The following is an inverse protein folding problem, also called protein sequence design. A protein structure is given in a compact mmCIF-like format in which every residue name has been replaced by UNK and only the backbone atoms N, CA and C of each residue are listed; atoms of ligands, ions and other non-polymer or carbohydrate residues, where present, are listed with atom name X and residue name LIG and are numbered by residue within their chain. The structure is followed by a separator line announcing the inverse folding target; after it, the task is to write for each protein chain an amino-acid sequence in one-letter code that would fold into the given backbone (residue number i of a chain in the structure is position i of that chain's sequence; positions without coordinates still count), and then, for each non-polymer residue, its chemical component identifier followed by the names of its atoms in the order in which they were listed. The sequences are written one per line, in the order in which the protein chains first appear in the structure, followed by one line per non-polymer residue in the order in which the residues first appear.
data_IF_621532154434
#
_entry.id   IF_621532154434
#
_cell.length_a   1.000
_cell.length_b   1.000
_cell.length_c   1.000
_cell.angle_alpha   90.00
_cell.angle_beta   90.00
_cell.angle_gamma   90.00
#
_symmetry.space_group_name_H-M   'P 1'
#
loop_
_entity.id
_entity.type
_entity.pdbx_description
1 polymer ?
#
# COMPACT_ATOMS: atom_id res chain seq x y z
N UNK A 1 -57.80 -8.79 35.31
CA UNK A 1 -57.88 -8.00 33.76
C UNK A 1 -56.73 -6.49 34.39
N UNK A 2 -55.39 -6.63 35.88
CA UNK A 2 -54.71 -6.11 35.45
C UNK A 2 -53.02 -6.62 35.25
N UNK A 3 -53.50 -7.73 35.39
CA UNK A 3 -52.19 -8.52 35.81
C UNK A 3 -51.89 -8.83 33.81
N UNK A 4 -52.42 -9.17 33.14
CA UNK A 4 -52.49 -9.20 31.37
C UNK A 4 -51.90 -8.01 31.10
N UNK A 5 -52.43 -6.70 31.76
CA UNK A 5 -51.78 -5.60 30.94
C UNK A 5 -50.67 -5.07 31.65
N UNK A 6 -49.88 -5.66 32.71
CA UNK A 6 -49.04 -5.12 33.43
C UNK A 6 -47.61 -5.92 32.67
N UNK A 7 -47.81 -7.58 31.85
CA UNK A 7 -46.80 -8.47 31.46
C UNK A 7 -46.47 -7.51 30.07
N UNK A 8 -47.99 -6.98 29.17
CA UNK A 8 -47.84 -6.09 28.03
C UNK A 8 -46.93 -5.10 27.90
N UNK A 9 -47.11 -4.37 29.00
CA UNK A 9 -46.42 -3.29 29.13
C UNK A 9 -45.10 -3.65 29.50
N UNK A 10 -44.86 -4.50 30.62
CA UNK A 10 -43.29 -5.00 30.69
C UNK A 10 -42.68 -5.69 29.02
N UNK A 11 -43.67 -6.38 28.36
CA UNK A 11 -42.76 -6.62 26.83
C UNK A 11 -42.78 -6.14 26.28
N UNK A 12 -42.79 -4.95 26.06
CA UNK A 12 -42.96 -3.70 25.45
C UNK A 12 -41.97 -2.82 25.94
N UNK A 13 -41.89 -2.75 27.43
CA UNK A 13 -40.36 -2.28 27.23
C UNK A 13 -39.34 -3.23 27.28
N UNK A 14 -39.23 -4.20 27.18
CA UNK A 14 -38.10 -5.22 27.08
C UNK A 14 -37.76 -4.82 25.71
N UNK A 15 -38.73 -5.46 25.02
CA UNK A 15 -38.61 -5.21 23.09
C UNK A 15 -37.87 -4.17 22.98
N UNK A 16 -38.12 -2.81 23.31
CA UNK A 16 -37.45 -1.18 23.52
C UNK A 16 -35.99 -1.70 23.63
N UNK A 17 -35.87 -2.40 24.71
CA UNK A 17 -34.47 -2.25 25.42
C UNK A 17 -33.49 -2.97 24.40
N UNK A 18 -34.18 -4.22 24.11
CA UNK A 18 -33.49 -5.39 23.37
C UNK A 18 -33.07 -4.00 22.47
N UNK A 19 -34.20 -4.09 20.94
CA UNK A 19 -34.13 -3.29 20.10
C UNK A 19 -32.72 -2.16 20.40
N UNK A 20 -32.27 -1.24 21.68
CA UNK A 20 -32.04 -0.22 21.31
C UNK A 20 -30.49 -0.64 21.52
N UNK A 21 -29.95 -1.93 22.17
CA UNK A 21 -29.42 -2.62 22.40
C UNK A 21 -28.94 -3.17 21.04
N UNK A 22 -29.56 -4.09 20.74
CA UNK A 22 -28.93 -4.70 18.93
C UNK A 22 -28.78 -3.52 18.12
N UNK A 23 -29.35 -2.33 17.88
CA UNK A 23 -29.32 -1.08 17.46
C UNK A 23 -27.71 -0.45 17.81
N UNK A 24 -27.44 -0.04 19.09
CA UNK A 24 -26.28 0.41 19.25
C UNK A 24 -25.11 -0.36 19.14
N UNK A 25 -25.03 -1.78 19.14
CA UNK A 25 -23.87 -2.86 18.78
C UNK A 25 -23.83 -3.15 17.42
N UNK A 26 -24.75 -3.23 16.83
CA UNK A 26 -25.11 -3.81 15.16
C UNK A 26 -24.72 -2.70 14.08
N UNK A 27 -25.64 -1.42 14.52
CA UNK A 27 -25.51 -0.09 13.38
C UNK A 27 -24.23 0.20 13.46
N UNK A 28 -23.41 0.44 14.05
CA UNK A 28 -22.16 1.27 13.48
C UNK A 28 -21.14 0.77 12.74
N UNK A 29 -21.90 0.38 11.41
CA UNK A 29 -21.06 -0.37 10.31
C UNK A 29 -20.23 0.11 10.08
N UNK A 30 -19.59 1.29 10.40
CA UNK A 30 -18.17 1.65 9.86
C UNK A 30 -17.35 2.25 10.57
N UNK A 31 -16.27 1.66 10.98
CA UNK A 31 -15.30 3.10 12.21
C UNK A 31 -13.95 3.74 11.25
N UNK A 32 -14.02 4.31 11.74
CA UNK A 32 -12.49 5.70 10.90
C UNK A 32 -11.52 5.64 11.84
N UNK A 33 -10.39 4.99 11.53
CA UNK A 33 -9.82 5.21 12.14
C UNK A 33 -8.60 6.11 11.03
N UNK A 34 -7.65 6.70 12.73
CA UNK A 34 -6.86 7.60 12.36
C UNK A 34 -5.30 7.26 12.78
N UNK A 35 -4.78 6.77 11.42
CA UNK A 35 -3.43 6.73 12.45
C UNK A 35 -2.48 6.99 11.27
N UNK A 36 -1.44 8.02 11.59
CA UNK A 36 -0.49 9.09 11.25
C UNK A 36 -1.72 10.43 10.84
N UNK A 37 -1.21 10.25 9.28
CA UNK A 37 -2.18 11.41 8.64
C UNK A 37 -2.74 11.06 7.62
N UNK A 38 -3.27 9.50 7.97
CA UNK A 38 -3.98 8.85 7.13
C UNK A 38 -5.11 8.42 7.84
N UNK A 39 -6.25 8.50 6.61
CA UNK A 39 -7.79 8.40 7.11
C UNK A 39 -8.15 6.87 6.60
N UNK A 40 -8.92 5.70 7.68
CA UNK A 40 -8.53 4.72 6.95
C UNK A 40 -10.39 4.21 7.46
N UNK A 41 -11.25 3.77 6.64
CA UNK A 41 -12.79 3.62 6.83
C UNK A 41 -12.65 1.99 6.61
N UNK A 42 -13.17 1.64 8.31
CA UNK A 42 -13.22 -0.02 8.17
C UNK A 42 -15.19 -0.41 8.06
N UNK A 43 -15.16 -0.75 7.28
CA UNK A 43 -16.29 -1.72 7.34
C UNK A 43 -16.24 -3.22 8.42
N UNK A 44 -17.13 -2.89 9.55
CA UNK A 44 -17.16 -4.10 10.86
C UNK A 44 -18.28 -4.99 9.94
N UNK A 45 -18.60 -4.97 9.26
CA UNK A 45 -19.71 -6.45 8.79
C UNK A 45 -18.98 -7.14 8.11
N UNK A 46 -18.11 -6.66 6.56
CA UNK A 46 -17.54 -6.67 5.38
C UNK A 46 -15.91 -7.27 5.73
N UNK A 47 -15.41 -6.48 6.98
CA UNK A 47 -14.28 -6.84 6.89
C UNK A 47 -12.90 -5.59 6.03
N UNK A 48 -13.97 -4.95 4.70
CA UNK A 48 -13.63 -4.32 3.79
C UNK A 48 -12.81 -2.93 4.29
N UNK A 49 -11.90 -2.27 4.20
CA UNK A 49 -11.10 -1.30 4.09
C UNK A 49 -10.93 -0.45 3.26
N UNK A 50 -10.87 0.98 3.39
CA UNK A 50 -10.86 1.92 2.75
C UNK A 50 -9.72 2.94 3.49
N UNK A 51 -8.76 3.20 2.42
CA UNK A 51 -8.02 4.49 3.14
C UNK A 51 -8.20 5.84 1.87
N UNK A 52 -8.18 6.66 2.39
CA UNK A 52 -8.31 7.73 2.16
C UNK A 52 -6.82 8.75 1.40
N UNK A 53 -7.06 8.71 -0.02
CA UNK A 53 -6.00 9.01 -0.80
C UNK A 53 -6.35 9.89 -1.59
N UNK A 54 -5.74 11.17 -2.12
CA UNK A 54 -6.19 11.62 -3.61
C UNK A 54 -7.22 12.42 -2.97
N UNK A 55 -7.75 12.48 -2.25
CA UNK A 55 -9.64 13.32 -2.24
C UNK A 55 -10.83 12.10 -2.26
N UNK A 56 -9.89 10.40 -2.60
CA UNK A 56 -10.82 9.41 -2.96
C UNK A 56 -10.70 8.57 -1.94
N UNK A 57 -11.72 7.76 -1.97
CA UNK A 57 -12.08 6.43 -1.19
C UNK A 57 -11.26 5.30 -1.89
N UNK A 58 -9.98 4.98 -1.57
CA UNK A 58 -9.24 3.39 -2.11
C UNK A 58 -9.60 2.05 -1.77
N UNK A 59 -10.22 0.95 -1.85
CA UNK A 59 -10.28 0.58 -1.25
C UNK A 59 -8.83 -0.86 -0.85
N UNK A 60 -8.69 -1.02 0.09
CA UNK A 60 -7.34 -1.95 0.56
C UNK A 60 -8.03 -3.03 0.13
N UNK A 61 -7.30 -3.61 -0.39
CA UNK A 61 -8.08 -5.27 -1.05
C UNK A 61 -6.81 -6.15 -0.37
N UNK A 62 -7.29 -6.56 0.47
CA UNK A 62 -5.81 -7.44 1.23
C UNK A 62 -5.83 -8.69 0.73
N UNK A 63 -4.44 -8.49 0.02
CA UNK A 63 -3.57 -9.95 0.14
C UNK A 63 -2.77 -9.10 1.52
N UNK A 64 -2.99 -10.59 2.62
CA UNK A 64 -1.71 -9.65 3.65
C UNK A 64 -0.46 -10.60 2.81
N UNK A 65 -0.05 -9.15 1.98
CA UNK A 65 1.20 -9.55 2.05
C UNK A 65 2.33 -10.02 3.03
N UNK A 66 3.21 -10.62 3.47
CA UNK A 66 4.12 -10.53 3.95
C UNK A 66 5.68 -9.83 3.19
N UNK A 67 5.18 -8.47 3.62
CA UNK A 67 5.84 -7.45 2.58
C UNK A 67 7.23 -7.62 3.39
N UNK A 68 7.76 -8.17 4.61
CA UNK A 68 9.42 -8.67 4.79
C UNK A 68 9.65 -9.51 3.80
N UNK A 69 9.13 -10.98 3.74
CA UNK A 69 9.51 -11.39 2.88
C UNK A 69 9.81 -11.30 1.33
N UNK A 70 8.69 -10.15 1.35
CA UNK A 70 8.64 -9.64 -0.54
C UNK A 70 9.74 -8.86 -0.81
N UNK A 71 9.61 -7.82 0.72
CA UNK A 71 11.16 -7.47 0.14
C UNK A 71 12.35 -8.27 0.23
N UNK A 72 11.97 -8.93 0.81
CA UNK A 72 13.63 -10.02 1.38
C UNK A 72 14.08 -10.65 0.10
N UNK A 73 13.15 -11.21 -0.81
CA UNK A 73 13.31 -11.69 -2.01
C UNK A 73 13.19 -11.03 -3.10
N UNK A 74 12.97 -9.60 -3.36
CA UNK A 74 13.31 -8.82 -4.23
C UNK A 74 14.37 -8.16 -3.81
N UNK A 75 14.87 -8.34 -2.67
CA UNK A 75 16.46 -7.34 -2.07
C UNK A 75 17.44 -8.84 -2.89
N UNK A 76 16.93 -10.44 -2.68
CA UNK A 76 17.60 -11.30 -2.86
C UNK A 76 17.87 -11.55 -4.57
N UNK A 77 16.99 -10.95 -5.06
CA UNK A 77 16.48 -11.96 -6.40
C UNK A 77 17.72 -10.05 -7.60
N UNK A 78 17.31 -8.85 -7.01
CA UNK A 78 17.87 -7.26 -7.71
C UNK A 78 19.36 -7.43 -7.57
N UNK A 79 20.20 -8.52 -6.30
CA UNK A 79 21.11 -8.36 -6.25
C UNK A 79 22.19 -7.04 -5.21
N UNK A 80 21.43 -6.17 -5.40
CA UNK A 80 21.75 -4.88 -5.03
C UNK A 80 22.49 -4.88 -3.69
N UNK A 81 24.28 -4.56 -3.45
CA UNK A 81 24.69 -4.76 -2.21
C UNK A 81 24.26 -3.42 -1.26
N UNK A 82 23.37 -3.43 -0.38
CA UNK A 82 22.52 -3.03 0.84
C UNK A 82 23.82 -3.00 1.87
N UNK A 83 24.74 -1.90 1.83
CA UNK A 83 25.62 -1.44 3.21
C UNK A 83 24.34 -0.82 3.73
N UNK A 84 24.50 -0.88 5.26
CA UNK A 84 23.96 -0.14 6.24
C UNK A 84 24.45 1.37 6.67
N UNK A 85 23.82 2.44 5.66
CA UNK A 85 24.29 3.86 5.39
C UNK A 85 23.26 4.59 6.16
N UNK A 86 24.55 4.96 7.27
CA UNK A 86 23.75 6.00 8.08
C UNK A 86 23.52 7.40 7.07
N UNK A 87 21.92 7.41 7.04
CA UNK A 87 21.09 7.71 6.17
C UNK A 87 21.09 9.50 5.97
N UNK A 88 21.53 10.12 7.84
CA UNK A 88 21.30 11.49 8.35
C UNK A 88 23.04 12.15 7.67
N UNK A 89 23.71 11.39 8.67
CA UNK A 89 24.75 12.23 7.91
C UNK A 89 25.42 11.98 6.45
N UNK A 90 24.90 10.95 5.75
CA UNK A 90 25.22 10.60 4.27
C UNK A 90 24.62 11.99 3.15
N UNK A 91 23.04 12.15 4.04
CA UNK A 91 22.26 13.42 3.09
C UNK A 91 22.71 15.00 3.90
N UNK A 92 23.19 15.03 4.72
CA UNK A 92 24.38 16.29 4.87
C UNK A 92 25.23 16.60 4.00
N UNK A 93 26.00 15.47 4.21
CA UNK A 93 27.28 15.57 3.18
C UNK A 93 27.08 15.90 1.53
N UNK A 94 25.44 15.37 1.03
CA UNK A 94 25.11 15.38 -0.43
C UNK A 94 24.99 16.89 -0.72
N UNK A 95 23.96 17.29 0.58
CA UNK A 95 23.76 18.68 0.32
C UNK A 95 24.96 20.00 0.22
N UNK A 96 25.85 19.83 1.41
CA UNK A 96 26.79 20.46 1.47
C UNK A 96 27.57 20.82 0.35
N UNK A 97 28.29 19.09 -0.60
CA UNK A 97 28.02 18.95 -1.90
C UNK A 97 27.46 19.90 -3.10
N UNK A 98 26.37 19.66 -3.01
CA UNK A 98 25.28 19.91 -3.94
C UNK A 98 24.41 21.23 -3.83
N UNK A 99 24.82 22.51 -3.59
CA UNK A 99 23.72 23.50 -3.08
C UNK A 99 22.22 23.63 -2.95
N UNK A 100 22.32 23.41 -4.48
CA UNK A 100 20.72 23.03 -4.89
C UNK A 100 19.81 22.06 -4.51
N UNK A 101 20.30 21.33 -3.36
CA UNK A 101 19.45 20.22 -2.48
C UNK A 101 19.34 20.74 -1.49
N UNK A 102 19.93 22.21 -0.82
CA UNK A 102 19.80 22.58 0.77
C UNK A 102 18.44 22.70 0.54
N UNK A 103 17.41 23.54 -0.25
CA UNK A 103 16.23 23.69 -0.58
C UNK A 103 15.25 22.00 -0.37
N UNK A 104 15.48 21.17 -0.18
CA UNK A 104 14.86 20.02 -0.40
C UNK A 104 15.28 19.38 1.44
N UNK A 105 13.78 18.98 1.49
CA UNK A 105 13.61 17.93 3.70
C UNK A 105 13.90 16.73 3.02
N UNK A 106 14.97 15.89 4.42
CA UNK A 106 15.30 14.90 3.82
C UNK A 106 14.33 13.66 3.26
N UNK A 107 13.20 13.93 3.64
CA UNK A 107 11.63 12.74 2.94
C UNK A 107 12.14 13.16 1.50
N UNK A 108 11.59 14.73 0.84
CA UNK A 108 11.93 14.36 -0.50
C UNK A 108 12.92 14.55 -1.21
N UNK A 109 14.00 14.41 -1.14
CA UNK A 109 15.30 14.25 -1.30
C UNK A 109 15.64 12.55 -1.45
N UNK A 110 15.18 11.73 -0.31
CA UNK A 110 15.13 10.38 -0.67
C UNK A 110 14.27 9.99 -1.47
N UNK A 111 12.95 10.67 -1.32
CA UNK A 111 12.21 10.26 -2.80
C UNK A 111 12.02 10.68 -4.30
N UNK A 112 13.28 11.55 -3.88
CA UNK A 112 14.14 11.90 -5.15
C UNK A 112 15.08 11.18 -5.82
N UNK A 113 15.79 10.87 -4.56
CA UNK A 113 16.86 9.42 -5.13
C UNK A 113 16.13 8.39 -5.63
N UNK A 114 15.20 7.79 -4.77
CA UNK A 114 14.41 6.86 -4.92
C UNK A 114 13.69 6.72 -6.57
N UNK A 115 13.39 7.65 -7.03
CA UNK A 115 12.52 7.91 -8.08
C UNK A 115 13.75 8.32 -9.27
N UNK A 116 14.91 8.46 -9.40
CA UNK A 116 15.70 8.69 -9.79
C UNK A 116 16.41 7.29 -10.38
N UNK A 117 16.48 6.70 -9.14
CA UNK A 117 17.37 5.12 -9.34
C UNK A 117 16.57 4.23 -10.02
N UNK A 118 15.03 4.21 -9.59
CA UNK A 118 13.72 3.39 -10.25
C UNK A 118 14.15 3.81 -11.79
N UNK A 119 14.21 4.80 -12.31
CA UNK A 119 13.90 5.73 -13.74
C UNK A 119 15.22 4.74 -14.45
N UNK A 120 16.35 4.93 -13.50
CA UNK A 120 17.57 4.57 -14.58
C UNK A 120 17.49 3.12 -14.32
N UNK A 121 17.22 2.23 -13.14
CA UNK A 121 16.81 0.56 -13.28
C UNK A 121 15.99 0.36 -14.68
N UNK A 122 15.07 0.83 -14.87
CA UNK A 122 13.58 0.55 -15.49
C UNK A 122 13.92 0.79 -17.20
N UNK A 123 14.89 2.01 -17.07
CA UNK A 123 15.81 2.40 -18.78
C UNK A 123 16.47 1.23 -18.81
N UNK A 124 17.42 0.59 -18.00
CA UNK A 124 18.54 -0.04 -18.08
C UNK A 124 18.29 -1.55 -18.65
N UNK A 125 17.08 -2.01 -17.86
CA UNK A 125 15.89 -2.93 -18.30
C UNK A 125 15.37 -3.13 -19.50
N UNK A 126 15.07 -2.14 -19.85
CA UNK A 126 14.57 -1.77 -21.16
C UNK A 126 15.29 -2.05 -22.20
N UNK A 127 16.40 -1.10 -22.31
CA UNK A 127 17.78 -1.21 -22.87
C UNK A 127 18.14 -2.70 -23.11
N UNK A 128 18.11 -3.37 -21.93
CA UNK A 128 18.75 -4.96 -22.00
C UNK A 128 17.96 -5.96 -22.80
N UNK A 129 16.46 -5.45 -22.54
CA UNK A 129 15.28 -6.77 -23.18
C UNK A 129 16.02 -6.11 -24.65
N UNK A 130 15.58 -4.89 -25.18
CA UNK A 130 15.62 -4.10 -26.32
C UNK A 130 17.00 -5.07 -27.35
N UNK A 131 18.44 -4.79 -26.42
CA UNK A 131 19.16 -5.72 -27.16
C UNK A 131 19.20 -7.47 -27.01
N UNK A 132 18.47 -7.61 -26.39
CA UNK A 132 18.56 -9.03 -26.30
C UNK A 132 17.29 -9.82 -27.21
N UNK A 133 16.26 -8.92 -27.59
CA UNK A 133 15.57 -9.13 -28.81
C UNK A 133 15.96 -8.81 -30.63
N UNK A 134 16.84 -7.83 -30.52
CA UNK A 134 17.60 -7.59 -31.48
C UNK A 134 18.83 -8.84 -31.75
N UNK A 135 19.38 -8.96 -30.80
CA UNK A 135 20.61 -10.16 -30.94
C UNK A 135 19.68 -11.80 -31.27
N UNK A 136 18.27 -12.19 -30.66
CA UNK A 136 17.78 -12.97 -31.02
C UNK A 136 17.09 -12.96 -32.42
N UNK A 137 16.88 -11.65 -33.06
CA UNK A 137 16.63 -11.69 -34.45
C UNK A 137 17.71 -11.95 -35.32
N UNK A 138 19.06 -11.48 -35.13
CA UNK A 138 20.01 -11.59 -35.71
C UNK A 138 20.59 -12.89 -36.07
N UNK A 139 20.16 -14.15 -35.10
CA UNK A 139 20.58 -15.18 -34.83
C UNK A 139 19.51 -16.05 -35.74
N UNK A 140 18.91 -16.08 -35.90
CA UNK A 140 17.68 -16.53 -36.44
C UNK A 140 17.23 -16.76 -38.17
N UNK A 141 18.68 -16.03 -38.95
CA UNK A 141 18.36 -16.03 -40.58
C UNK A 141 19.35 -17.28 -40.54
N UNK A 142 18.91 -18.71 -40.70
CA UNK A 142 19.77 -19.01 -41.25
C UNK A 142 19.50 -20.89 -41.26
N UNK A 143 18.06 -21.25 -41.80
CA UNK A 143 17.83 -22.47 -41.77
C UNK A 143 16.94 -21.95 -43.03
N UNK A 144 17.04 -22.38 -44.09
CA UNK A 144 16.77 -22.42 -45.01
C UNK A 144 15.26 -23.18 -45.82
N UNK A 145 14.13 -23.43 -46.20
CA UNK A 145 13.30 -24.45 -46.16
C UNK A 145 13.59 -24.82 -47.87
N UNK A 146 13.91 -26.06 -47.66
CA UNK A 146 13.34 -27.06 -48.81
C UNK A 146 14.03 -27.01 -49.87
N UNK A 147 15.17 -27.92 -50.17
CA UNK A 147 15.61 -28.78 -51.12
C UNK A 147 15.94 -29.93 -51.07
#
# INVERSE_FOLDING_TARGET
MNRDKMYFVVGLVIGIVVAAVFLYYFAPRYTTLKTGETVIKQDRWTGQSWRYVDEQWKAIVGRNYDWEKIDKTLRDALQSPFANVETGSTLKILRERYPNLQALSDEDLLERIKIVYSKQILCNLYLDSFLKTEEGKKGGKGADPGS
#
